data_IF_999227822762
#
_entry.id   IF_999227822762
#
_cell.length_a   1.000
_cell.length_b   1.000
_cell.length_c   1.000
_cell.angle_alpha   90.00
_cell.angle_beta   90.00
_cell.angle_gamma   90.00
#
_symmetry.space_group_name_H-M   'P 1'
#
loop_
_entity.id
_entity.type
_entity.pdbx_description
1 polymer ?
#
# COMPACT_ATOMS: atom_id res chain seq x y z
N UNK A 1 11.19 14.65 -2.60
CA UNK A 1 11.65 12.70 -3.23
C UNK A 1 9.88 13.02 -3.40
N UNK A 2 10.35 11.57 -4.22
CA UNK A 2 8.80 11.05 -5.00
C UNK A 2 8.05 10.08 -4.20
N UNK A 3 8.81 9.59 -2.92
CA UNK A 3 8.56 8.75 -2.25
C UNK A 3 7.77 10.07 -0.65
N UNK A 4 7.84 10.72 -0.59
CA UNK A 4 7.18 11.56 0.51
C UNK A 4 6.09 12.17 -0.22
N UNK A 5 5.78 11.91 -1.50
CA UNK A 5 4.13 12.62 -1.99
C UNK A 5 3.18 11.44 -1.10
N UNK A 6 2.22 12.64 -0.54
CA UNK A 6 1.07 12.14 -0.09
C UNK A 6 1.18 11.73 1.79
N UNK A 7 2.43 12.28 1.73
CA UNK A 7 3.24 11.95 3.13
C UNK A 7 2.55 12.77 4.42
N UNK A 8 1.90 12.52 5.08
CA UNK A 8 1.05 14.00 6.28
C UNK A 8 2.75 13.49 7.36
N UNK A 9 2.98 14.87 7.22
CA UNK A 9 3.89 15.39 8.10
C UNK A 9 3.61 16.03 9.70
N UNK A 10 2.44 16.57 9.36
CA UNK A 10 1.73 17.76 10.50
C UNK A 10 0.38 16.50 10.67
N UNK A 11 -0.48 17.00 11.92
CA UNK A 11 -1.83 17.04 11.78
C UNK A 11 -2.40 18.23 13.23
N UNK A 12 -3.21 19.00 13.01
CA UNK A 12 -3.53 19.86 13.76
C UNK A 12 -2.60 20.65 14.19
N UNK A 13 -1.09 20.88 13.31
CA UNK A 13 0.10 21.99 14.03
C UNK A 13 1.15 21.28 14.35
N UNK A 14 1.03 19.72 15.12
CA UNK A 14 1.56 19.13 15.77
C UNK A 14 2.44 17.90 14.62
N UNK A 15 3.39 17.45 14.48
CA UNK A 15 3.97 16.31 14.21
C UNK A 15 3.52 14.99 14.75
N UNK A 16 3.20 14.96 15.80
CA UNK A 16 3.02 13.83 16.52
C UNK A 16 1.70 13.72 17.08
N UNK A 17 0.88 12.71 17.42
CA UNK A 17 -0.06 12.54 18.29
C UNK A 17 0.07 12.97 20.03
N UNK A 18 -0.89 13.44 20.73
CA UNK A 18 -0.67 13.17 21.68
C UNK A 18 -1.71 13.02 22.92
N UNK A 19 -2.60 11.40 21.83
CA UNK A 19 -3.39 10.57 22.51
C UNK A 19 -3.53 9.43 23.31
N UNK A 20 -1.91 8.80 22.85
CA UNK A 20 -1.73 7.13 23.42
C UNK A 20 -0.53 7.08 24.48
N UNK A 21 -0.55 6.22 24.75
CA UNK A 21 1.05 6.25 25.63
C UNK A 21 2.36 6.49 24.91
N UNK A 22 3.37 6.75 25.64
CA UNK A 22 4.58 6.91 24.90
C UNK A 22 4.34 7.99 23.34
N UNK A 23 5.68 7.71 23.07
CA UNK A 23 5.89 8.43 21.72
C UNK A 23 5.35 7.63 20.87
N UNK A 24 5.38 6.12 20.78
CA UNK A 24 5.73 5.46 19.29
C UNK A 24 4.34 5.53 18.51
N UNK A 25 3.00 5.16 19.48
CA UNK A 25 1.96 5.31 19.05
C UNK A 25 1.17 6.44 18.47
N UNK A 26 1.91 7.49 19.21
CA UNK A 26 1.53 8.54 18.81
C UNK A 26 2.66 9.48 17.89
N UNK A 27 3.08 8.26 16.57
CA UNK A 27 4.05 8.61 15.70
C UNK A 27 2.92 8.80 14.01
N UNK A 28 2.96 9.44 13.41
CA UNK A 28 2.41 9.50 12.18
C UNK A 28 2.87 9.11 11.34
N UNK A 29 2.33 8.60 10.62
CA UNK A 29 3.35 7.50 9.66
C UNK A 29 2.43 7.47 8.51
N UNK A 30 3.03 7.77 7.01
CA UNK A 30 2.34 7.43 5.84
C UNK A 30 1.43 8.70 5.51
N UNK A 31 0.61 8.34 4.17
CA UNK A 31 -0.40 9.29 3.71
C UNK A 31 -1.53 9.15 4.34
N UNK A 32 -2.43 10.48 3.95
CA UNK A 32 -3.90 10.45 4.46
C UNK A 32 -4.76 9.40 3.68
N UNK A 33 -4.07 8.18 2.90
CA UNK A 33 -4.85 7.28 2.68
C UNK A 33 -5.71 7.57 1.50
N UNK A 34 -5.23 9.28 0.67
CA UNK A 34 -6.21 9.35 -0.71
C UNK A 34 -4.99 9.63 -1.31
N UNK A 35 -4.07 9.85 -1.39
CA UNK A 35 -2.53 9.92 -2.35
C UNK A 35 -1.73 8.85 -1.84
N UNK A 36 -0.72 7.92 -3.14
CA UNK A 36 0.17 7.54 -2.18
C UNK A 36 1.37 7.48 -3.17
N UNK A 37 2.65 7.24 -3.09
CA UNK A 37 3.80 7.61 -3.40
C UNK A 37 3.80 6.59 -4.65
N UNK A 38 4.15 6.45 -5.96
CA UNK A 38 4.63 5.63 -7.25
C UNK A 38 5.31 4.86 -6.83
N UNK A 39 5.72 3.51 -7.12
CA UNK A 39 6.41 2.58 -7.83
C UNK A 39 6.41 2.00 -6.57
N UNK A 40 4.96 1.58 -5.78
CA UNK A 40 4.37 0.25 -4.44
C UNK A 40 5.59 -1.05 -5.35
N UNK A 41 6.02 -1.49 -4.31
CA UNK A 41 6.80 -3.14 -4.49
C UNK A 41 6.15 -3.64 -3.81
N UNK A 42 5.71 -5.03 -4.46
CA UNK A 42 5.48 -6.16 -4.15
C UNK A 42 6.08 -6.64 -2.52
N UNK A 43 4.99 -6.87 -1.53
CA UNK A 43 5.83 -7.41 0.12
C UNK A 43 5.90 -6.37 0.96
N UNK A 44 5.79 -5.40 0.51
CA UNK A 44 5.94 -3.72 1.47
C UNK A 44 5.11 -3.24 1.89
N UNK A 45 4.72 -3.41 2.80
CA UNK A 45 3.67 -2.88 3.87
C UNK A 45 3.50 -1.25 2.98
N UNK A 46 2.15 -0.79 3.12
CA UNK A 46 1.48 0.66 2.89
C UNK A 46 1.22 0.94 4.41
N UNK A 47 1.72 2.35 4.43
CA UNK A 47 1.46 2.94 5.93
C UNK A 47 0.17 4.16 5.76
N UNK A 48 -0.61 4.26 6.48
CA UNK A 48 -1.62 5.27 6.12
C UNK A 48 -1.82 5.65 7.53
N UNK A 49 -1.46 7.19 8.06
CA UNK A 49 -2.57 8.19 8.91
C UNK A 49 -4.01 8.09 8.71
N UNK A 50 -4.82 7.82 9.76
CA UNK A 50 -6.47 7.55 9.41
C UNK A 50 -6.59 8.70 11.04
N UNK A 51 -7.09 9.56 10.46
CA UNK A 51 -7.44 10.91 11.49
C UNK A 51 -8.39 10.31 12.83
N UNK A 52 -9.87 9.94 11.99
CA UNK A 52 -10.82 9.49 12.95
C UNK A 52 -10.34 8.11 13.38
N UNK A 53 -9.23 7.48 12.96
CA UNK A 53 -8.78 6.62 14.29
C UNK A 53 -7.66 6.99 15.35
N UNK A 54 -7.15 8.44 14.96
CA UNK A 54 -6.17 9.09 15.52
C UNK A 54 -4.68 8.12 15.68
N UNK A 55 -4.97 7.35 14.84
CA UNK A 55 -3.40 6.30 14.48
C UNK A 55 -2.87 6.47 13.15
N UNK A 56 -1.74 5.76 12.32
CA UNK A 56 -1.32 5.11 11.22
C UNK A 56 -1.63 3.00 11.71
N UNK A 57 -1.20 3.17 10.00
CA UNK A 57 -2.10 1.54 9.95
C UNK A 57 -1.63 1.37 9.11
N UNK A 58 -1.22 0.01 8.98
CA UNK A 58 -0.67 -0.51 7.71
C UNK A 58 -1.05 -1.61 6.81
N UNK A 59 -1.61 -1.74 5.77
CA UNK A 59 -1.65 -2.14 4.85
C UNK A 59 -0.85 -3.57 4.20
N UNK A 60 -0.81 -4.64 4.67
CA UNK A 60 0.35 -5.81 3.73
C UNK A 60 -0.39 -5.98 2.52
N UNK A 61 0.43 -6.37 1.98
CA UNK A 61 0.53 -6.92 0.50
C UNK A 61 0.12 -8.61 0.53
N UNK A 62 -0.98 -8.66 -0.13
CA UNK A 62 -1.67 -10.22 -0.23
C UNK A 62 -1.35 -10.85 -1.22
N UNK A 63 -1.69 -10.20 -2.63
CA UNK A 63 -1.07 -10.74 -3.58
C UNK A 63 -1.15 -9.93 -4.96
N UNK A 64 -0.66 -10.14 -6.47
CA UNK A 64 -1.90 -9.65 -7.72
C UNK A 64 -3.10 -9.37 -7.67
N UNK A 65 -3.57 -8.55 -8.12
CA UNK A 65 -4.70 -8.54 -8.30
C UNK A 65 -5.39 -7.75 -10.11
N UNK A 66 -6.41 -7.64 -10.47
CA UNK A 66 -6.97 -6.98 -11.50
C UNK A 66 -8.18 -6.16 -11.41
N UNK A 67 -8.14 -5.13 -11.55
CA UNK A 67 -9.10 -3.85 -11.90
C UNK A 67 -9.68 -3.85 -12.85
N UNK A 68 -10.63 -3.87 -13.95
CA UNK A 68 -11.35 -3.41 -14.96
C UNK A 68 -10.08 -3.47 -16.01
N UNK A 69 -9.08 -4.74 -16.00
CA UNK A 69 -8.31 -4.87 -16.99
C UNK A 69 -6.89 -4.12 -16.85
N UNK A 70 -7.09 -3.06 -15.61
CA UNK A 70 -5.37 -3.20 -14.98
C UNK A 70 -5.27 -3.65 -13.96
N UNK A 71 -3.27 -4.59 -14.51
CA UNK A 71 -2.97 -4.70 -13.28
C UNK A 71 -2.77 -4.56 -12.00
N UNK A 72 -2.86 -5.11 -10.69
CA UNK A 72 -2.96 -4.08 -9.18
C UNK A 72 -2.21 -5.17 -8.07
N UNK A 73 -1.74 -4.66 -7.19
CA UNK A 73 -1.25 -5.27 -5.88
C UNK A 73 -2.89 -5.42 -5.08
N UNK A 74 -3.10 -6.55 -4.14
CA UNK A 74 -4.01 -6.16 -3.31
C UNK A 74 -3.38 -6.15 -2.14
N UNK A 75 -3.88 -5.22 -1.43
CA UNK A 75 -3.27 -5.19 0.19
C UNK A 75 -4.35 -5.18 1.14
N UNK A 76 -4.27 -5.93 2.20
CA UNK A 76 -5.48 -5.87 3.19
C UNK A 76 -5.06 -5.20 4.89
N UNK A 77 -5.86 -5.22 5.83
CA UNK A 77 -5.33 -4.15 6.95
C UNK A 77 -6.14 -4.48 7.47
N UNK A 78 -6.07 -4.83 9.04
CA UNK A 78 -6.27 -5.30 10.31
C UNK A 78 -6.02 -4.04 11.30
N UNK A 79 -6.74 -4.29 13.14
CA UNK A 79 -7.02 -3.39 13.21
C UNK A 79 -5.75 -3.84 14.29
N UNK A 80 -4.88 -5.18 14.04
CA UNK A 80 -3.29 -5.61 15.01
C UNK A 80 -3.82 -6.56 16.36
N UNK A 81 -3.23 -7.00 17.12
CA UNK A 81 -3.17 -7.60 18.59
C UNK A 81 -2.48 -6.26 19.75
N UNK A 82 -3.23 -5.76 19.87
CA UNK A 82 -2.88 -4.68 20.63
C UNK A 82 -2.44 -5.45 22.51
N UNK A 83 -3.08 -6.44 22.63
CA UNK A 83 -2.99 -7.41 23.67
C UNK A 83 -1.06 -8.22 23.70
N UNK A 84 -1.44 -9.27 22.37
CA UNK A 84 0.08 -9.65 22.46
C UNK A 84 1.32 -8.81 21.67
N UNK A 85 1.10 -7.48 20.59
CA UNK A 85 2.21 -7.35 20.21
C UNK A 85 2.74 -5.96 21.12
N UNK A 86 3.69 -6.15 21.74
CA UNK A 86 4.58 -5.36 22.42
C UNK A 86 4.57 -3.76 22.11
N UNK A 87 4.88 -3.94 20.50
CA UNK A 87 4.93 -2.24 19.98
C UNK A 87 3.20 -1.65 19.89
N UNK A 88 2.14 -2.73 20.25
CA UNK A 88 1.12 -1.79 19.82
C UNK A 88 0.45 -1.75 21.81
N UNK A 89 0.68 -2.18 22.51
CA UNK A 89 0.32 -2.63 23.63
C UNK A 89 0.22 -0.62 24.08
N UNK A 90 1.09 0.17 23.00
CA UNK A 90 0.29 2.09 24.01
C UNK A 90 -1.05 2.56 23.68
N UNK A 91 -1.12 1.55 22.66
CA UNK A 91 -2.74 1.96 22.33
C UNK A 91 -3.57 1.14 23.09
N UNK A 92 -3.60 -0.10 24.38
CA UNK A 92 -3.97 -0.27 25.14
C UNK A 92 -5.20 0.70 26.11
N UNK A 93 -6.30 1.23 26.39
CA UNK A 93 -6.91 2.45 27.82
C UNK A 93 -5.89 2.26 29.07
N UNK A 94 -5.71 1.15 29.86
CA UNK A 94 -4.59 0.87 30.45
C UNK A 94 -3.83 -0.67 30.39
N UNK A 95 -2.93 -0.95 31.06
CA UNK A 95 -2.21 -2.12 31.30
C UNK A 95 -2.87 -3.62 31.89
N UNK A 96 -3.48 -3.31 32.80
CA UNK A 96 -4.79 -4.11 32.88
C UNK A 96 -5.81 -4.36 32.27
N UNK A 97 -6.24 -3.77 31.65
CA UNK A 97 -7.75 -3.47 30.54
C UNK A 97 -7.66 -3.61 29.65
N UNK A 98 -6.69 -3.95 28.77
CA UNK A 98 -6.14 -4.13 27.64
C UNK A 98 -7.15 -4.94 26.49
N UNK A 99 -8.02 -4.58 25.01
CA UNK A 99 -9.05 -5.69 24.50
C UNK A 99 -7.59 -6.52 23.91
N UNK A 100 -8.58 -7.33 23.23
CA UNK A 100 -7.75 -8.44 22.82
C UNK A 100 -7.56 -8.26 21.62
N UNK A 101 -7.24 -9.02 20.44
CA UNK A 101 -6.57 -9.06 19.09
C UNK A 101 -8.27 -8.54 18.59
N UNK A 102 -7.95 -7.61 17.12
CA UNK A 102 -8.49 -7.56 16.24
C UNK A 102 -9.50 -6.18 16.81
N UNK A 103 -9.46 -5.88 18.17
CA UNK A 103 -10.00 -4.61 18.31
C UNK A 103 -9.26 -3.32 18.47
N UNK A 104 -10.00 -2.15 18.99
CA UNK A 104 -9.62 -0.47 18.79
C UNK A 104 -9.98 0.33 20.07
N UNK A 105 -9.77 0.49 20.97
CA UNK A 105 -10.57 1.68 22.07
C UNK A 105 -10.19 2.76 21.32
N UNK A 106 -11.32 2.97 20.51
CA UNK A 106 -11.03 5.13 20.41
C UNK A 106 -11.60 5.89 21.28
N UNK A 107 -11.93 5.27 22.27
CA UNK A 107 -12.44 6.34 23.75
C UNK A 107 -11.62 8.06 24.12
N UNK A 108 -9.83 7.68 23.75
CA UNK A 108 -9.54 8.31 23.89
C UNK A 108 -8.71 9.33 22.86
N UNK A 109 -9.51 9.18 21.49
CA UNK A 109 -9.51 9.60 20.74
C UNK A 109 -10.77 10.76 20.46
N UNK A 110 -11.91 9.93 20.56
CA UNK A 110 -13.59 10.79 20.46
C UNK A 110 -14.45 11.14 21.67
N UNK A 111 -13.64 10.60 23.04
CA UNK A 111 -14.02 10.74 24.12
C UNK A 111 -15.44 9.89 24.49
N UNK A 112 -15.78 9.22 23.42
CA UNK A 112 -16.57 8.25 23.44
C UNK A 112 -16.16 6.77 23.69
N UNK A 113 -17.31 5.79 24.50
CA UNK A 113 -17.06 4.72 24.69
C UNK A 113 -16.98 3.54 23.68
N UNK A 114 -16.54 3.88 22.37
CA UNK A 114 -16.39 3.35 21.19
C UNK A 114 -15.19 2.42 21.20
N UNK A 115 -15.32 1.48 20.91
CA UNK A 115 -14.81 0.17 20.55
C UNK A 115 -14.98 -0.24 19.08
N UNK A 116 -13.86 -0.01 18.41
CA UNK A 116 -13.87 -0.30 16.87
C UNK A 116 -13.26 -1.77 16.65
N UNK A 117 -14.10 -2.65 15.65
CA UNK A 117 -13.43 -4.00 15.12
C UNK A 117 -13.49 -3.84 14.15
N UNK A 118 -13.36 -5.11 12.78
CA UNK A 118 -14.35 -5.02 11.44
C UNK A 118 -15.57 -5.85 11.52
N UNK A 119 -16.09 -5.50 10.67
CA UNK A 119 -17.67 -6.40 10.77
C UNK A 119 -17.76 -7.59 11.09
N UNK A 120 -18.87 -8.06 11.90
CA UNK A 120 -19.27 -9.45 12.50
C UNK A 120 -17.52 -10.05 13.18
N UNK A 121 -17.08 -9.17 13.53
CA UNK A 121 -15.75 -9.40 14.69
C UNK A 121 -14.82 -10.56 13.77
N UNK A 122 -14.76 -10.02 12.39
CA UNK A 122 -13.60 -10.50 11.67
C UNK A 122 -12.41 -10.59 11.81
N UNK A 123 -11.51 -11.70 11.73
CA UNK A 123 -10.19 -11.54 12.30
C UNK A 123 -9.95 -10.78 14.60
N UNK A 124 -10.94 -10.32 14.91
CA UNK A 124 -11.01 -10.55 16.12
C UNK A 124 -10.75 -11.88 17.11
N UNK A 125 -10.44 -11.53 18.30
CA UNK A 125 -10.59 -12.70 19.00
C UNK A 125 -12.05 -14.40 18.97
N UNK A 126 -11.97 -14.86 18.94
CA UNK A 126 -13.30 -15.51 19.11
C UNK A 126 -14.36 -15.28 20.03
N UNK A 127 -13.62 -15.00 21.36
CA UNK A 127 -13.90 -14.59 22.71
C UNK A 127 -15.16 -13.92 22.76
N UNK A 128 -15.06 -12.98 21.30
CA UNK A 128 -16.47 -11.56 21.07
C UNK A 128 -17.37 -12.07 19.92
N UNK A 129 -17.42 -13.39 19.47
CA UNK A 129 -18.42 -13.78 18.93
C UNK A 129 -19.08 -14.67 20.15
N UNK A 130 -18.67 -15.00 20.93
CA UNK A 130 -19.24 -15.85 22.29
C UNK A 130 -20.57 -14.89 23.01
N UNK A 131 -21.66 -15.15 23.14
CA UNK A 131 -22.87 -14.62 23.60
C UNK A 131 -23.50 -13.79 22.68
N UNK A 132 -23.21 -13.64 21.47
CA UNK A 132 -23.84 -12.62 20.55
C UNK A 132 -23.92 -13.37 19.52
N UNK A 133 -25.62 -13.61 18.86
CA UNK A 133 -26.46 -14.73 18.10
C UNK A 133 -26.43 -13.34 16.59
N UNK A 134 -26.08 -14.33 15.51
CA UNK A 134 -26.36 -13.55 14.32
C UNK A 134 -24.96 -12.82 13.45
N UNK A 135 -23.77 -12.88 14.04
CA UNK A 135 -22.44 -12.56 13.87
C UNK A 135 -21.73 -13.71 12.84
N UNK A 136 -21.38 -12.96 11.57
CA UNK A 136 -21.06 -14.67 10.79
C UNK A 136 -19.73 -13.72 10.20
N UNK A 137 -18.24 -13.72 10.76
CA UNK A 137 -17.69 -13.23 10.51
C UNK A 137 -16.75 -13.75 8.81
N UNK A 138 -16.65 -13.22 7.73
CA UNK A 138 -16.61 -13.38 6.26
C UNK A 138 -15.68 -12.54 5.69
N UNK A 139 -14.62 -12.98 5.11
CA UNK A 139 -13.44 -12.35 4.46
C UNK A 139 -13.68 -11.05 3.83
N UNK A 140 -14.37 -11.74 2.40
CA UNK A 140 -14.83 -11.55 1.63
C UNK A 140 -15.89 -9.70 1.59
N UNK A 141 -16.46 -10.26 2.74
CA UNK A 141 -17.55 -9.38 3.16
C UNK A 141 -16.99 -8.04 4.02
N UNK A 142 -16.05 -8.70 4.92
CA UNK A 142 -15.67 -7.60 6.16
C UNK A 142 -14.31 -7.50 6.18
N UNK A 143 -13.65 -7.75 5.19
CA UNK A 143 -11.82 -7.52 5.59
C UNK A 143 -11.81 -5.82 5.03
N UNK A 144 -10.61 -5.49 5.32
CA UNK A 144 -10.42 -3.95 4.68
C UNK A 144 -9.53 -4.40 3.65
N UNK A 145 -9.79 -4.24 2.41
CA UNK A 145 -8.76 -3.93 1.46
C UNK A 145 -9.08 -2.83 0.73
N UNK A 146 -7.76 -2.86 -0.12
CA UNK A 146 -6.68 -2.19 -1.34
C UNK A 146 -6.42 -2.72 -2.53
N UNK A 147 -6.92 -2.39 -3.65
CA UNK A 147 -6.20 -2.68 -4.65
C UNK A 147 -5.12 -1.39 -4.92
N UNK A 148 -4.11 -1.20 -5.57
CA UNK A 148 -3.29 -0.59 -6.05
C UNK A 148 -2.65 -1.02 -7.74
N UNK A 149 -2.54 0.22 -8.51
CA UNK A 149 -1.85 0.06 -9.33
C UNK A 149 -0.48 0.70 -8.95
N UNK A 150 0.71 -0.26 -9.03
CA UNK A 150 2.00 -0.55 -8.76
C UNK A 150 2.68 1.08 -9.07
N UNK A 151 2.53 1.04 -10.42
CA UNK A 151 3.72 2.30 -11.28
C UNK A 151 3.23 3.97 -10.65
N UNK A 152 1.83 4.10 -10.62
CA UNK A 152 1.61 5.20 -10.01
C UNK A 152 1.22 5.59 -8.83
N UNK A 153 0.73 4.21 -7.95
CA UNK A 153 0.80 4.46 -6.65
C UNK A 153 -1.35 4.74 -6.59
N UNK A 154 -1.72 4.63 -7.73
CA UNK A 154 -3.01 4.92 -7.47
C UNK A 154 -4.11 3.99 -7.05
N UNK A 155 -4.71 4.31 -6.21
CA UNK A 155 -5.91 3.22 -5.60
C UNK A 155 -7.09 3.21 -6.43
N UNK A 156 -7.12 1.79 -6.91
CA UNK A 156 -8.16 1.22 -8.16
C UNK A 156 -9.63 1.13 -7.56
N UNK A 157 -9.50 0.46 -6.24
CA UNK A 157 -10.58 -0.29 -5.58
C UNK A 157 -10.28 -0.54 -3.94
N UNK A 158 -11.28 0.25 -3.19
CA UNK A 158 -10.87 0.06 -1.98
C UNK A 158 -11.91 0.09 -1.29
N UNK A 159 -12.41 -0.79 0.19
CA UNK A 159 -13.10 -0.60 0.87
C UNK A 159 -12.66 -1.03 2.22
N UNK A 160 -12.55 0.06 3.17
CA UNK A 160 -12.73 0.80 4.41
C UNK A 160 -13.74 0.19 5.37
N UNK A 161 -14.01 -0.88 5.87
CA UNK A 161 -14.90 -1.62 6.76
C UNK A 161 -14.80 -1.70 8.23
N UNK A 162 -15.23 -1.26 9.06
CA UNK A 162 -15.48 -0.84 10.12
C UNK A 162 -16.19 -0.94 11.06
N UNK A 163 -16.28 -1.75 12.47
CA UNK A 163 -18.23 -1.83 13.15
C UNK A 163 -17.76 -1.16 14.31
N UNK A 164 -18.56 -0.39 14.76
CA UNK A 164 -18.59 0.35 16.02
C UNK A 164 -19.72 -0.37 17.11
N UNK A 165 -19.00 -0.63 18.18
CA UNK A 165 -19.17 -1.43 19.38
C UNK A 165 -19.05 -0.75 20.44
N UNK A 166 -19.67 -0.87 21.87
CA UNK A 166 -19.56 -0.52 22.95
C UNK A 166 -19.50 -1.45 23.98
N UNK A 167 -18.70 -1.34 24.74
CA UNK A 167 -18.59 -2.19 26.03
C UNK A 167 -19.50 -2.28 27.14
N UNK A 168 -20.67 -3.20 26.86
CA UNK A 168 -21.60 -3.38 28.16
C UNK A 168 -21.25 -4.18 29.14
N UNK A 169 -21.39 -3.51 30.52
CA UNK A 169 -20.94 -4.68 31.56
C UNK A 169 -22.15 -4.16 32.78
N UNK A 170 -22.10 -5.19 33.41
CA UNK A 170 -23.04 -4.87 34.88
C UNK A 170 -22.70 -4.11 35.73
N UNK A 171 -23.20 -2.92 36.39
CA UNK A 171 -23.19 -1.54 36.96
C UNK A 171 -24.20 -1.48 38.01
N UNK A 172 -24.08 -1.77 39.24
CA UNK A 172 -24.91 -2.26 40.24
C UNK A 172 -25.62 -1.13 40.58
N UNK A 173 -25.06 0.05 40.90
CA UNK A 173 -25.35 1.32 40.65
C UNK A 173 -26.60 1.63 39.79
N UNK A 174 -26.95 1.35 38.69
CA UNK A 174 -27.99 1.48 37.67
C UNK A 174 -28.81 0.29 37.04
N UNK A 175 -30.03 0.42 37.99
CA UNK A 175 -31.35 -0.48 37.78
C UNK A 175 -31.15 -1.28 36.48
N UNK A 176 -31.10 -0.47 35.05
CA UNK A 176 -31.21 -0.95 34.32
C UNK A 176 -30.13 -1.70 33.45
N UNK A 177 -29.25 -1.67 33.78
CA UNK A 177 -27.02 -2.23 33.95
C UNK A 177 -27.16 -3.84 35.19
N UNK A 178 -28.12 -3.35 35.98
CA UNK A 178 -27.75 -4.71 36.78
C UNK A 178 -27.89 -5.97 36.28
N UNK A 179 -28.60 -6.08 35.09
CA UNK A 179 -28.80 -7.75 35.27
C UNK A 179 -28.25 -8.13 33.36
N UNK A 180 -27.37 -6.86 32.72
CA UNK A 180 -26.36 -6.89 31.21
C UNK A 180 -25.74 -7.75 31.53
N UNK A 181 -25.22 -9.16 30.88
CA UNK A 181 -23.73 -9.29 30.66
C UNK A 181 -22.80 -8.31 30.25
N UNK A 182 -21.42 -8.75 30.57
CA UNK A 182 -20.31 -8.14 30.12
C UNK A 182 -19.91 -8.74 28.33
N UNK A 183 -20.27 -7.54 27.58
CA UNK A 183 -20.05 -8.58 26.48
C UNK A 183 -19.55 -6.52 25.73
N UNK A 184 -18.92 -7.10 24.43
CA UNK A 184 -18.79 -6.54 23.51
C UNK A 184 -20.17 -5.82 22.71
N UNK A 185 -20.67 -5.27 22.50
CA UNK A 185 -21.94 -5.13 22.10
C UNK A 185 -22.00 -4.46 20.58
N UNK A 186 -22.25 -5.04 19.24
CA UNK A 186 -22.11 -4.07 18.30
C UNK A 186 -23.33 -3.42 17.95
N UNK A 187 -23.22 -1.97 17.17
CA UNK A 187 -24.02 -1.00 17.32
C UNK A 187 -24.31 -1.27 15.38
N UNK A 188 -23.54 -1.18 15.19
CA UNK A 188 -23.86 -0.40 13.34
C UNK A 188 -22.26 -1.38 12.60
N UNK A 189 -22.25 -1.71 12.10
CA UNK A 189 -21.23 -1.76 10.70
C UNK A 189 -21.23 -0.42 9.46
N UNK A 190 -19.76 -0.24 9.07
CA UNK A 190 -20.12 0.80 8.18
C UNK A 190 -18.74 0.69 6.76
N UNK A 191 -19.33 0.49 5.89
CA UNK A 191 -18.44 0.72 4.32
C UNK A 191 -18.34 1.87 4.38
N UNK A 192 -17.02 2.51 4.09
CA UNK A 192 -16.36 3.55 3.35
C UNK A 192 -15.59 2.97 1.89
N UNK A 193 -16.19 2.73 0.43
CA UNK A 193 -15.59 2.82 -0.16
C UNK A 193 -15.83 3.82 -1.71
N UNK A 194 -14.77 3.16 -2.08
CA UNK A 194 -14.47 4.05 -3.66
C UNK A 194 -13.92 2.60 -4.72
N UNK A 195 -14.55 3.31 -6.17
CA UNK A 195 -13.99 2.14 -7.33
C UNK A 195 -14.30 3.71 -8.04
N UNK A 196 -12.38 2.73 -8.81
CA UNK A 196 -12.22 3.73 -10.02
C UNK A 196 -13.10 3.70 -11.02
N UNK A 197 -13.88 4.74 -11.64
CA UNK A 197 -14.79 4.69 -13.25
C UNK A 197 -14.23 4.87 -13.86
N UNK A 198 -15.22 4.16 -14.53
CA UNK A 198 -14.26 3.64 -16.29
C UNK A 198 -13.59 4.75 -17.03
N UNK A 199 -14.13 6.06 -16.89
CA UNK A 199 -13.53 7.07 -17.43
C UNK A 199 -12.10 7.08 -16.97
N UNK A 200 -11.86 7.22 -15.73
CA UNK A 200 -10.72 7.60 -15.04
C UNK A 200 -9.52 6.31 -15.07
N UNK A 201 -9.87 4.80 -15.50
CA UNK A 201 -8.99 3.87 -15.94
C UNK A 201 -8.58 3.90 -17.38
N UNK A 202 -9.54 4.53 -18.27
CA UNK A 202 -9.43 4.62 -19.65
C UNK A 202 -7.83 6.07 -19.64
N UNK A 203 -8.06 6.74 -18.90
CA UNK A 203 -6.86 7.56 -18.58
C UNK A 203 -6.05 7.16 -17.85
N UNK A 204 -5.70 6.60 -17.27
CA UNK A 204 -4.55 5.09 -17.15
C UNK A 204 -4.07 4.87 -17.64
N UNK A 205 -4.65 3.62 -18.25
CA UNK A 205 -4.00 2.82 -19.53
C UNK A 205 -4.14 3.25 -20.67
N UNK A 206 -4.20 4.94 -21.33
CA UNK A 206 -3.53 5.65 -22.17
C UNK A 206 -2.62 6.66 -21.85
N UNK A 207 -2.55 7.19 -20.31
CA UNK A 207 -1.46 7.85 -19.91
C UNK A 207 -0.12 6.79 -19.12
N UNK A 208 -0.38 5.83 -18.82
CA UNK A 208 0.75 4.93 -18.37
C UNK A 208 1.51 4.19 -19.22
N UNK A 209 0.35 2.89 -19.09
CA UNK A 209 0.81 1.56 -20.41
C UNK A 209 0.81 2.08 -21.04
N UNK A 210 0.10 2.56 -21.97
CA UNK A 210 0.32 2.96 -23.49
C UNK A 210 1.36 4.26 -23.84
N UNK A 211 1.13 4.96 -23.25
CA UNK A 211 2.51 5.61 -23.31
C UNK A 211 3.74 5.08 -22.71
N UNK A 212 3.94 4.60 -21.77
CA UNK A 212 5.00 3.43 -21.53
C UNK A 212 5.58 2.92 -22.46
N UNK A 213 4.69 1.94 -23.17
CA UNK A 213 5.09 1.14 -24.13
C UNK A 213 5.66 1.86 -24.88
N UNK A 214 4.80 2.40 -25.79
CA UNK A 214 5.25 3.63 -27.49
C UNK A 214 6.52 3.95 -26.96
N UNK A 215 6.81 4.94 -25.69
CA UNK A 215 8.41 5.37 -25.36
C UNK A 215 9.30 4.22 -25.66
N UNK A 216 9.01 3.15 -25.15
CA UNK A 216 9.74 1.86 -24.71
C UNK A 216 10.23 1.06 -26.32
N UNK A 217 9.33 0.95 -26.97
CA UNK A 217 9.23 0.79 -28.33
C UNK A 217 9.87 1.40 -29.06
N UNK A 218 9.85 3.04 -29.00
CA UNK A 218 10.73 3.95 -29.83
C UNK A 218 11.98 4.21 -29.54
N UNK A 219 12.66 4.01 -28.16
CA UNK A 219 13.79 3.97 -27.47
C UNK A 219 14.74 3.00 -28.14
N UNK A 220 14.19 1.57 -27.92
CA UNK A 220 14.21 0.23 -28.71
C UNK A 220 14.82 0.66 -29.99
N UNK A 221 13.93 1.12 -30.77
CA UNK A 221 13.92 0.94 -32.20
C UNK A 221 15.31 2.53 -32.29
N UNK A 222 15.54 3.44 -31.69
CA UNK A 222 16.87 4.56 -31.57
C UNK A 222 18.35 3.50 -31.29
N UNK A 223 18.39 2.59 -29.95
CA UNK A 223 18.89 2.40 -30.22
C UNK A 223 19.71 0.81 -30.65
N UNK A 224 18.76 0.13 -31.77
CA UNK A 224 18.83 -0.21 -32.68
C UNK A 224 19.57 0.19 -33.66
N UNK A 225 19.39 1.67 -34.22
CA UNK A 225 19.74 2.22 -35.23
C UNK A 225 20.69 2.93 -34.37
N UNK A 226 21.23 3.09 -34.01
CA UNK A 226 22.68 3.53 -32.91
C UNK A 226 23.42 2.44 -33.51
N UNK A 227 23.19 1.26 -32.50
CA UNK A 227 24.55 0.62 -32.77
C UNK A 227 23.98 -0.35 -34.39
N UNK A 228 23.31 0.15 -35.25
CA UNK A 228 23.77 -0.14 -36.87
C UNK A 228 24.44 0.73 -37.39
N UNK A 229 24.01 1.89 -37.04
CA UNK A 229 25.28 2.92 -37.10
C UNK A 229 26.50 2.89 -37.25
N UNK A 230 27.02 2.78 -35.88
CA UNK A 230 27.99 2.44 -35.26
C UNK A 230 28.51 1.01 -35.74
N UNK A 231 28.05 0.12 -36.01
CA UNK A 231 29.15 -1.07 -36.99
C UNK A 231 29.24 -0.77 -38.09
N UNK A 232 28.14 0.04 -39.32
CA UNK A 232 28.28 0.34 -40.16
C UNK A 232 29.58 1.60 -40.65
N UNK A 233 29.70 2.02 -39.67
CA UNK A 233 31.00 3.65 -39.49
C UNK A 233 32.28 2.55 -39.03
N UNK A 234 32.15 1.42 -38.13
CA UNK A 234 33.38 0.50 -37.92
C UNK A 234 33.67 -0.49 -39.10
N UNK A 235 32.99 -1.00 -39.92
CA UNK A 235 33.00 -1.94 -41.34
C UNK A 235 33.17 -0.54 -42.03
N UNK A 236 33.53 0.65 -42.36
CA UNK A 236 33.87 1.38 -43.23
C UNK A 236 35.05 1.76 -42.88
N UNK A 237 35.64 1.78 -41.70
CA UNK A 237 36.81 2.15 -41.14
C UNK A 237 38.03 1.40 -40.95
N UNK A 238 37.17 0.01 -41.11
CA UNK A 238 38.02 -1.28 -41.30
C UNK A 238 38.27 -1.31 -42.73
N UNK A 239 37.48 -1.23 -43.35
CA UNK A 239 37.66 -1.82 -45.06
C UNK A 239 38.41 -0.76 -46.08
N UNK A 240 38.53 1.16 -45.34
CA UNK A 240 39.63 1.67 -45.47
C UNK A 240 40.73 1.24 -44.98
N UNK A 241 41.21 0.97 -43.79
CA UNK A 241 42.65 0.61 -43.20
C UNK A 241 42.82 -0.24 -43.87
N UNK A 242 42.36 -1.31 -44.29
CA UNK A 242 43.09 -2.57 -45.01
C UNK A 242 43.23 -2.08 -46.66
N UNK A 243 42.59 -0.88 -46.82
CA UNK A 243 43.36 -1.01 -48.30
C UNK A 243 44.45 0.04 -48.28
N UNK A 244 44.28 1.05 -46.86
CA UNK A 244 45.72 1.63 -46.49
C UNK A 244 46.72 0.91 -46.51
N UNK A 245 46.73 -0.41 -45.94
CA UNK A 245 47.91 -1.47 -46.03
C UNK A 245 48.20 -1.99 -46.63
N UNK A 246 46.95 -2.35 -48.13
CA UNK A 246 47.74 -2.74 -49.48
C UNK A 246 48.30 -1.85 -49.92
N UNK A 247 48.36 -0.65 -49.94
CA UNK A 247 48.67 0.51 -50.47
C UNK A 247 50.30 0.53 -50.04
N UNK A 248 50.72 0.48 -49.14
CA UNK A 248 51.70 0.62 -48.43
C UNK A 248 52.43 -0.66 -48.33
N UNK A 249 51.79 -2.00 -48.62
CA UNK A 249 53.10 -2.94 -49.19
C UNK A 249 53.90 -2.63 -50.29
N UNK A 250 55.33 -2.61 -50.41
CA UNK A 250 56.05 -2.37 -51.22
C UNK A 250 56.38 -3.75 -52.44
N UNK A 251 56.26 -3.44 -53.48
CA UNK A 251 56.74 -4.20 -54.80
C UNK A 251 57.74 -5.37 -54.52
N UNK A 252 57.53 -6.14 -54.63
CA UNK A 252 59.12 -7.09 -53.86
C UNK A 252 59.43 -7.30 -55.01
N UNK A 253 58.87 -7.29 -56.24
CA UNK A 253 59.20 -8.38 -57.47
C UNK A 253 59.90 -7.39 -58.79
N UNK A 254 60.21 -6.39 -58.39
CA UNK A 254 60.64 -5.60 -59.13
C UNK A 254 63.04 -5.58 -59.32
N UNK A 255 63.80 -6.26 -58.85
CA UNK A 255 65.15 -6.53 -58.26
C UNK A 255 64.98 -7.94 -59.28
N UNK A 256 64.80 -8.40 -60.19
CA UNK A 256 65.47 -9.68 -61.09
C UNK A 256 65.04 -9.70 -62.65
N UNK A 257 65.81 -8.36 -63.29
CA UNK A 257 66.21 -8.24 -65.01
C UNK A 257 66.88 -7.35 -65.76
N UNK A 258 68.40 -7.40 -64.80
CA UNK A 258 69.33 -6.22 -65.08
C UNK A 258 70.35 -7.20 -65.50
N UNK A 259 70.76 -8.00 -66.14
CA UNK A 259 72.23 -8.50 -66.95
C UNK A 259 71.97 -9.01 -68.70
#
# INVERSE_FOLDING_TARGET
NFKDVGKVVRFNGAPKLDVWAGPRCNTIRGTDSTIFPPFIQAGKDILSFHSDLCRSLAAKYEGPAQYRGIPAYHYTATLGDISSTPEEKCFCPSPDTCLKKGTFDLSKCTGAPIVLTLPHFYEADEMYLQNITGLRPEKQKHQIYLDFESITGTPLSVRKRLQFNINIHRVEKITQMQNLPTILAPILWVEEGMDLDQHFVNILEMSVFRTTFFVGAVRVIFTILAILLLALAGYLHYTKRLKVQEIKRPNSNQISNIS
#
